data_IF_292708071569
#
_entry.id   IF_292708071569
#
_cell.length_a   1.000
_cell.length_b   1.000
_cell.length_c   1.000
_cell.angle_alpha   90.00
_cell.angle_beta   90.00
_cell.angle_gamma   90.00
#
_symmetry.space_group_name_H-M   'P 1'
#
loop_
_entity.id
_entity.type
_entity.pdbx_description
1 polymer ?
#
# COMPACT_ATOMS: atom_id res chain seq x y z
N UNK A 1 9.77 -18.69 -5.09
CA UNK A 1 10.30 -18.34 -6.14
C UNK A 1 11.95 -17.77 -6.42
N UNK A 2 12.35 -18.62 -7.17
CA UNK A 2 13.70 -18.51 -7.47
C UNK A 2 13.84 -16.97 -7.77
N UNK A 3 15.02 -15.74 -7.26
CA UNK A 3 15.24 -14.76 -7.74
C UNK A 3 15.24 -14.63 -9.56
N UNK A 4 15.74 -15.22 -10.28
CA UNK A 4 14.87 -15.07 -12.13
C UNK A 4 13.82 -15.27 -12.14
N UNK A 5 13.01 -16.13 -11.03
CA UNK A 5 11.75 -15.80 -11.69
C UNK A 5 10.69 -14.62 -11.41
N UNK A 6 11.48 -13.80 -10.42
CA UNK A 6 10.96 -12.63 -9.49
C UNK A 6 11.18 -11.57 -11.01
N UNK A 7 12.53 -11.52 -11.36
CA UNK A 7 12.98 -10.19 -12.17
C UNK A 7 12.09 -10.83 -13.23
N UNK A 8 12.40 -11.73 -14.03
CA UNK A 8 10.55 -12.63 -14.99
C UNK A 8 9.81 -11.89 -15.10
N UNK A 9 9.27 -11.70 -14.00
CA UNK A 9 7.62 -11.50 -13.09
C UNK A 9 7.64 -9.57 -13.23
N UNK A 10 9.02 -9.45 -12.51
CA UNK A 10 8.58 -8.15 -12.44
C UNK A 10 8.55 -7.34 -14.06
N UNK A 11 9.56 -7.70 -14.59
CA UNK A 11 10.09 -7.38 -16.07
C UNK A 11 8.63 -7.79 -17.03
N UNK A 12 8.21 -8.57 -16.62
CA UNK A 12 6.64 -8.61 -17.88
C UNK A 12 6.06 -7.76 -17.44
N UNK A 13 5.78 -7.73 -15.75
CA UNK A 13 4.69 -6.66 -15.32
C UNK A 13 5.04 -5.41 -15.96
N UNK A 14 6.02 -4.84 -15.93
CA UNK A 14 6.42 -3.53 -15.96
C UNK A 14 6.26 -2.93 -17.86
N UNK A 15 7.23 -4.13 -18.22
CA UNK A 15 6.79 -4.40 -20.12
C UNK A 15 4.99 -3.56 -20.69
N UNK A 16 4.30 -4.49 -19.95
CA UNK A 16 2.88 -4.38 -20.38
C UNK A 16 2.34 -3.40 -19.88
N UNK A 17 2.45 -2.74 -18.72
CA UNK A 17 2.15 -1.40 -17.75
C UNK A 17 2.68 -0.55 -18.48
N UNK A 18 3.97 0.14 -18.40
CA UNK A 18 5.27 0.87 -18.52
C UNK A 18 6.10 0.61 -19.95
N UNK A 19 5.82 0.65 -20.75
CA UNK A 19 6.60 -0.03 -21.75
C UNK A 19 7.76 0.81 -22.25
N UNK A 20 7.69 2.77 -21.83
CA UNK A 20 8.78 3.24 -22.16
C UNK A 20 9.60 3.71 -21.27
N UNK A 21 9.30 3.47 -19.88
CA UNK A 21 9.91 3.42 -18.87
C UNK A 21 10.96 2.35 -18.86
N UNK A 22 9.82 1.35 -18.92
CA UNK A 22 10.77 -0.39 -18.65
C UNK A 22 12.32 -0.65 -19.35
N UNK A 23 11.90 0.38 -20.70
CA UNK A 23 12.72 0.03 -21.19
C UNK A 23 14.09 0.58 -21.26
N UNK A 24 14.51 1.30 -20.32
CA UNK A 24 15.26 2.18 -19.46
C UNK A 24 15.97 1.59 -18.22
N UNK A 25 15.10 0.40 -17.99
CA UNK A 25 15.39 -0.15 -16.66
C UNK A 25 16.45 -1.31 -16.83
N UNK A 26 17.85 -0.82 -16.35
CA UNK A 26 18.95 -1.98 -16.13
C UNK A 26 18.45 -3.15 -15.22
N UNK A 27 19.64 -4.62 -15.47
CA UNK A 27 19.27 -5.95 -14.60
C UNK A 27 19.47 -5.63 -13.19
N UNK A 28 20.40 -4.87 -13.28
CA UNK A 28 20.78 -4.39 -11.88
C UNK A 28 18.94 -3.95 -11.27
N UNK A 29 18.82 -2.78 -11.53
CA UNK A 29 16.92 -2.27 -10.98
C UNK A 29 16.16 -3.53 -11.10
N UNK A 30 16.12 -4.72 -12.12
CA UNK A 30 15.23 -5.45 -12.11
C UNK A 30 15.79 -6.39 -10.91
N UNK A 31 16.68 -6.57 -10.61
CA UNK A 31 17.30 -7.44 -9.34
C UNK A 31 16.88 -6.95 -7.92
N UNK A 32 17.12 -5.41 -8.05
CA UNK A 32 16.92 -5.15 -6.57
C UNK A 32 15.22 -4.60 -6.59
N UNK A 33 14.42 -4.69 -7.30
CA UNK A 33 13.03 -4.47 -7.51
C UNK A 33 12.08 -5.37 -5.97
N UNK A 34 11.49 -4.80 -5.54
CA UNK A 34 10.38 -5.75 -4.51
C UNK A 34 9.64 -6.51 -5.29
N UNK A 35 9.25 -7.68 -4.65
CA UNK A 35 8.59 -8.28 -5.03
C UNK A 35 7.02 -8.35 -5.54
N UNK A 36 6.26 -6.92 -4.65
CA UNK A 36 4.85 -6.72 -4.99
C UNK A 36 5.05 -5.62 -6.55
N UNK A 37 6.22 -6.04 -7.19
CA UNK A 37 5.89 -5.24 -8.51
C UNK A 37 5.53 -6.55 -9.69
N UNK A 38 5.84 -7.65 -9.04
CA UNK A 38 5.63 -9.01 -9.53
C UNK A 38 3.90 -9.15 -9.82
N UNK A 39 3.40 -8.47 -8.94
CA UNK A 39 1.62 -8.66 -8.32
C UNK A 39 0.85 -8.56 -9.65
N UNK A 40 -0.34 -9.16 -9.97
CA UNK A 40 -1.62 -9.03 -10.61
C UNK A 40 -2.08 -7.60 -10.22
N UNK A 41 -2.28 -6.95 -11.41
CA UNK A 41 -3.28 -5.30 -10.92
C UNK A 41 -4.46 -5.45 -9.37
N UNK A 42 -5.02 -6.75 -9.60
CA UNK A 42 -6.04 -6.85 -8.72
C UNK A 42 -4.88 -6.82 -6.99
N UNK A 43 -4.25 -7.80 -7.75
CA UNK A 43 -3.22 -8.18 -6.12
C UNK A 43 -2.54 -6.82 -5.52
N UNK A 44 -2.26 -5.87 -6.90
CA UNK A 44 -1.42 -4.89 -6.44
C UNK A 44 -2.28 -3.79 -5.44
N UNK A 45 -3.80 -3.54 -6.21
CA UNK A 45 -4.53 -2.90 -5.97
C UNK A 45 -4.78 -2.98 -4.44
N UNK A 46 -5.09 -4.33 -4.18
CA UNK A 46 -5.26 -4.93 -2.96
C UNK A 46 -4.33 -4.36 -1.90
N UNK A 47 -2.90 -5.06 -2.16
CA UNK A 47 -2.35 -4.49 -1.47
C UNK A 47 -1.85 -3.16 -1.01
N UNK A 48 -1.80 -2.35 -2.19
CA UNK A 48 -2.07 -0.71 -2.03
C UNK A 48 -2.97 -0.22 -1.19
N UNK A 49 -4.57 -0.51 -1.08
CA UNK A 49 -5.56 -0.46 -0.37
C UNK A 49 -4.90 -0.95 1.34
N UNK A 50 -4.68 -1.89 1.76
CA UNK A 50 -4.11 -2.37 2.78
C UNK A 50 -3.39 -1.78 3.53
N UNK A 51 -2.32 -1.17 2.60
CA UNK A 51 -0.83 0.02 2.88
C UNK A 51 -1.51 1.40 3.60
N UNK A 52 -2.53 1.77 2.63
CA UNK A 52 -3.31 2.95 2.99
C UNK A 52 -4.01 2.81 4.43
N UNK A 53 -4.66 1.23 4.61
CA UNK A 53 -5.62 1.45 5.74
C UNK A 53 -4.20 1.26 6.81
N UNK A 54 -3.14 1.03 6.74
CA UNK A 54 -2.23 0.40 8.01
C UNK A 54 -1.64 2.39 8.10
N UNK A 55 -1.42 3.16 7.10
CA UNK A 55 -1.00 4.40 7.05
C UNK A 55 -2.21 5.34 8.07
N UNK A 56 -3.34 4.45 7.74
CA UNK A 56 -4.54 5.58 8.48
C UNK A 56 -4.51 5.11 9.64
N UNK A 57 -4.33 3.88 10.37
CA UNK A 57 -4.36 3.15 11.17
C UNK A 57 -4.59 4.12 12.70
N UNK A 58 -3.53 5.08 12.92
CA UNK A 58 -3.63 5.86 13.98
C UNK A 58 -4.94 6.76 14.16
N UNK A 59 -5.36 7.19 12.69
CA UNK A 59 -6.42 8.08 12.65
C UNK A 59 -7.80 6.78 12.97
N UNK A 60 -7.89 5.93 12.03
CA UNK A 60 -9.04 4.91 12.52
C UNK A 60 -9.10 4.38 14.12
N UNK A 61 -7.89 4.29 14.82
CA UNK A 61 -8.73 3.67 16.37
C UNK A 61 -9.40 5.06 17.00
N UNK A 62 -9.14 6.14 16.75
CA UNK A 62 -9.92 7.41 16.76
C UNK A 62 -11.18 7.23 16.44
N UNK A 63 -11.50 6.61 15.75
CA UNK A 63 -13.42 6.45 15.04
C UNK A 63 -14.32 5.80 15.86
N UNK A 64 -14.78 6.39 16.84
CA UNK A 64 -15.77 6.22 18.01
C UNK A 64 -16.86 6.09 17.44
N UNK A 65 -17.45 6.74 16.52
CA UNK A 65 -18.29 6.58 16.38
C UNK A 65 -19.28 5.58 15.09
N UNK A 66 -20.47 4.57 15.75
CA UNK A 66 -20.48 3.33 14.95
C UNK A 66 -20.54 3.78 13.26
N UNK A 67 -20.90 4.32 12.85
CA UNK A 67 -21.40 4.43 11.66
C UNK A 67 -19.98 4.17 11.13
N UNK A 68 -18.59 5.14 11.40
CA UNK A 68 -17.55 5.08 10.83
C UNK A 68 -16.84 3.48 10.61
N UNK A 69 -16.85 3.12 11.82
CA UNK A 69 -16.19 2.03 11.70
C UNK A 69 -17.01 0.86 11.31
N UNK A 70 -18.44 0.81 11.26
CA UNK A 70 -19.10 0.16 9.94
C UNK A 70 -18.34 0.31 8.31
N UNK A 71 -18.44 1.27 8.24
CA UNK A 71 -17.74 1.33 7.23
C UNK A 71 -16.62 1.30 6.61
N UNK A 72 -15.48 1.02 7.72
CA UNK A 72 -14.16 0.61 7.59
C UNK A 72 -14.29 -0.49 7.66
N UNK A 73 -15.12 -1.41 8.27
CA UNK A 73 -15.67 -2.75 8.40
C UNK A 73 -15.76 -3.19 7.01
N UNK A 74 -16.60 -2.67 6.31
CA UNK A 74 -17.40 -3.11 5.19
C UNK A 74 -16.22 -3.12 4.21
N UNK A 75 -15.55 -1.55 4.07
CA UNK A 75 -14.10 -1.42 2.73
C UNK A 75 -13.34 -2.07 3.22
N UNK A 76 -12.63 -2.86 4.43
CA UNK A 76 -11.72 -3.59 4.45
C UNK A 76 -11.47 -5.32 4.93
N UNK A 77 -12.86 -5.55 5.12
CA UNK A 77 -13.28 -6.54 5.65
C UNK A 77 -13.25 -7.14 6.51
N UNK A 78 -13.91 -7.99 7.27
CA UNK A 78 -14.22 -8.20 8.62
C UNK A 78 -12.81 -8.63 9.76
N UNK A 79 -12.00 -9.70 8.83
CA UNK A 79 -10.53 -10.20 9.27
C UNK A 79 -9.69 -9.45 9.65
N UNK A 80 -9.61 -8.47 8.25
CA UNK A 80 -8.59 -7.11 7.94
C UNK A 80 -8.80 -6.27 9.04
N UNK A 81 -9.93 -5.45 9.27
CA UNK A 81 -10.28 -4.57 10.17
C UNK A 81 -9.94 -4.93 11.69
N UNK A 82 -10.48 -6.11 12.22
CA UNK A 82 -10.19 -7.00 13.37
C UNK A 82 -8.55 -6.62 13.50
N UNK A 83 -7.43 -7.30 12.53
CA UNK A 83 -6.33 -7.42 12.83
C UNK A 83 -5.50 -5.51 12.78
N UNK A 84 -5.82 -4.74 11.45
CA UNK A 84 -6.09 -4.02 12.06
C UNK A 84 -6.28 -2.71 12.91
N UNK A 85 -7.24 -2.98 13.75
CA UNK A 85 -7.51 -2.91 15.50
C UNK A 85 -6.70 -3.48 16.01
N UNK A 86 -6.34 -4.54 16.40
CA UNK A 86 -5.43 -5.52 17.18
C UNK A 86 -3.59 -4.99 17.21
N UNK A 87 -3.30 -4.81 17.00
CA UNK A 87 -1.92 -4.36 16.59
C UNK A 87 -1.71 -3.53 17.01
N UNK A 88 -0.64 -3.53 18.13
CA UNK A 88 -0.73 -3.03 19.34
C UNK A 88 0.22 -2.12 18.87
N UNK A 89 1.74 -2.06 17.76
CA UNK A 89 2.38 -1.02 17.16
C UNK A 89 2.29 -0.64 16.22
N UNK A 90 2.44 0.78 15.47
CA UNK A 90 2.40 1.25 14.75
C UNK A 90 3.43 1.94 14.76
N UNK A 91 4.53 2.21 13.20
CA UNK A 91 4.97 3.40 13.17
C UNK A 91 4.73 4.60 12.94
N UNK A 92 5.61 5.06 14.14
CA UNK A 92 5.68 6.72 14.27
C UNK A 92 5.46 7.31 13.32
N UNK A 93 4.11 8.25 12.90
CA UNK A 93 4.45 9.00 11.72
C UNK A 93 5.21 10.25 11.36
N UNK A 94 6.19 10.67 10.46
CA UNK A 94 6.88 11.89 10.71
C UNK A 94 5.29 12.88 11.20
N UNK A 95 5.88 14.30 11.48
CA UNK A 95 5.10 15.09 10.87
C UNK A 95 4.46 15.76 9.56
N UNK A 96 3.50 16.24 9.35
CA UNK A 96 2.90 16.32 7.90
C UNK A 96 2.26 14.98 7.68
N UNK A 97 2.39 13.58 8.08
CA UNK A 97 1.16 13.00 7.51
C UNK A 97 0.03 13.07 8.45
N UNK A 98 -0.67 12.42 7.86
CA UNK A 98 -2.60 12.00 8.60
C UNK A 98 -2.33 11.80 9.74
N UNK A 99 -2.15 12.08 10.99
CA UNK A 99 -1.95 11.34 12.25
C UNK A 99 -3.52 11.13 12.77
N UNK A 100 -4.32 12.33 12.74
CA UNK A 100 -6.07 12.64 13.26
C UNK A 100 -7.43 12.76 11.78
N UNK A 101 -8.35 12.13 12.84
CA UNK A 101 -9.58 12.01 11.91
C UNK A 101 -9.38 13.11 10.87
N UNK A 102 -9.27 14.77 11.09
CA UNK A 102 -9.39 15.46 10.57
C UNK A 102 -8.98 15.63 8.76
N UNK A 103 -7.24 14.86 9.44
CA UNK A 103 -6.27 14.79 8.14
C UNK A 103 -7.22 14.19 6.83
N UNK A 104 -8.19 12.87 7.32
CA UNK A 104 -8.66 12.47 6.29
C UNK A 104 -10.13 13.14 5.80
N UNK A 105 -10.22 13.43 4.12
CA UNK A 105 -11.14 13.95 3.74
C UNK A 105 -12.53 12.71 4.22
N UNK A 106 -13.19 13.18 4.56
CA UNK A 106 -14.77 12.59 5.37
C UNK A 106 -15.35 12.01 3.79
N UNK A 107 -16.10 10.61 3.69
CA UNK A 107 -16.34 9.70 2.88
C UNK A 107 -17.31 9.02 3.67
N UNK A 108 -18.47 8.97 2.91
CA UNK A 108 -19.77 7.97 3.54
C UNK A 108 -20.04 6.86 2.23
N UNK A 109 -18.95 6.04 1.49
CA UNK A 109 -19.33 4.96 0.91
C UNK A 109 -18.37 3.95 1.35
N UNK A 110 -18.22 2.85 0.97
CA UNK A 110 -17.11 1.87 1.23
C UNK A 110 -16.36 1.96 -0.16
N UNK A 111 -16.71 2.23 -1.49
CA UNK A 111 -15.71 2.57 -2.11
C UNK A 111 -15.18 3.58 -2.42
N UNK A 112 -15.51 4.83 -1.95
CA UNK A 112 -15.16 6.14 -2.19
C UNK A 112 -13.65 6.06 -0.92
N UNK A 113 -14.35 5.26 0.27
CA UNK A 113 -12.95 4.98 1.37
C UNK A 113 -12.03 3.94 1.02
N UNK A 114 -12.44 2.93 0.25
CA UNK A 114 -11.79 1.94 -0.41
C UNK A 114 -10.60 2.58 -1.01
N UNK A 115 -10.95 3.10 -2.05
CA UNK A 115 -10.36 4.39 -3.55
C UNK A 115 -9.53 5.50 -2.57
N UNK A 116 -9.95 5.52 -1.68
CA UNK A 116 -8.83 6.57 -0.74
C UNK A 116 -7.86 5.94 -0.17
N UNK A 117 -8.03 5.02 0.78
CA UNK A 117 -7.02 3.46 1.19
C UNK A 117 -6.14 3.59 -0.13
N UNK A 118 -6.54 3.54 -1.16
CA UNK A 118 -5.70 2.58 -2.74
C UNK A 118 -4.90 3.89 -2.97
N UNK A 119 -5.21 4.72 -2.97
CA UNK A 119 -4.50 6.21 -3.04
C UNK A 119 -3.44 6.66 -2.21
N UNK A 120 -3.26 6.28 -1.11
CA UNK A 120 -2.96 6.60 0.07
C UNK A 120 -2.07 5.51 0.38
N UNK A 121 -1.60 4.72 -0.26
CA UNK A 121 -0.90 3.29 -0.17
C UNK A 121 -0.61 3.00 -1.35
N UNK A 122 -0.98 3.63 -2.58
CA UNK A 122 0.02 3.85 -3.21
C UNK A 122 0.97 4.94 -3.51
N UNK A 123 0.92 5.87 -2.49
CA UNK A 123 1.67 6.65 -2.23
C UNK A 123 2.81 6.27 -1.68
N UNK A 124 2.65 5.13 -0.74
CA UNK A 124 3.33 4.61 0.26
C UNK A 124 4.22 3.31 -0.43
N UNK A 125 3.73 2.57 -1.42
CA UNK A 125 4.49 2.01 -2.29
C UNK A 125 5.52 2.80 -3.59
N UNK A 126 5.32 4.00 -3.82
CA UNK A 126 6.05 4.96 -4.82
C UNK A 126 7.22 5.46 -3.85
N UNK A 127 6.71 6.11 -2.73
CA UNK A 127 8.21 6.22 -1.51
C UNK A 127 8.86 5.32 -0.99
N UNK A 128 8.45 4.09 -0.92
CA UNK A 128 9.30 2.64 -0.30
C UNK A 128 10.47 2.74 -1.51
N UNK A 129 10.08 3.37 -2.96
CA UNK A 129 11.40 2.85 -4.45
C UNK A 129 12.34 3.95 -4.07
N UNK A 130 13.02 3.75 -4.30
CA UNK A 130 14.62 4.73 -4.90
C UNK A 130 13.43 5.80 -5.22
N UNK A 131 14.47 6.95 -5.82
CA UNK A 131 14.31 7.95 -6.90
C UNK A 131 14.99 7.02 -8.47
N UNK A 132 14.30 7.05 -9.52
CA UNK A 132 14.80 6.78 -10.75
C UNK A 132 13.63 6.26 -11.54
N UNK A 133 13.95 5.64 -12.98
CA UNK A 133 13.21 4.86 -13.45
C UNK A 133 12.41 3.74 -13.38
N UNK A 134 12.90 3.15 -12.23
CA UNK A 134 11.92 1.78 -11.65
C UNK A 134 10.86 2.84 -10.42
N UNK A 135 10.58 3.85 -10.34
CA UNK A 135 9.64 4.08 -9.50
C UNK A 135 9.05 5.25 -10.59
N UNK A 136 9.31 5.91 -11.66
CA UNK A 136 8.60 5.67 -12.68
C UNK A 136 7.48 4.97 -13.47
N UNK A 137 8.42 3.76 -13.82
CA UNK A 137 7.33 2.85 -14.08
C UNK A 137 6.66 2.03 -13.21
N UNK A 138 7.03 1.78 -11.80
CA UNK A 138 5.78 1.76 -10.45
C UNK A 138 4.55 2.69 -10.73
N UNK A 139 4.99 3.80 -11.18
CA UNK A 139 3.69 4.98 -10.69
C UNK A 139 3.15 4.78 -11.97
N UNK A 140 3.13 4.15 -13.25
CA UNK A 140 2.12 3.82 -14.10
C UNK A 140 1.32 2.79 -13.70
N UNK A 141 1.74 1.68 -12.94
CA UNK A 141 1.15 0.88 -12.30
C UNK A 141 -0.34 0.98 -11.64
N UNK A 142 0.55 2.25 -10.19
CA UNK A 142 -0.41 2.59 -9.44
C UNK A 142 -1.54 2.99 -9.38
N UNK A 143 -1.64 3.90 -10.58
CA UNK A 143 -2.57 5.04 -11.53
C UNK A 143 -2.48 6.22 -10.17
N UNK A 144 -3.83 6.67 -9.89
CA UNK A 144 -3.89 7.73 -8.79
C UNK A 144 -3.15 7.74 -7.59
N UNK A 145 -2.24 8.18 -7.59
CA UNK A 145 -1.49 8.50 -6.37
C UNK A 145 -1.97 9.86 -5.31
N UNK A 146 -2.36 9.19 -3.57
CA UNK A 146 -2.81 10.36 -3.21
C UNK A 146 -1.69 11.21 -2.85
N UNK A 147 -1.69 12.48 -2.70
CA UNK A 147 -0.99 14.00 -2.34
C UNK A 147 0.16 13.80 -1.09
N UNK A 148 0.30 12.26 -0.66
CA UNK A 148 0.89 12.12 0.56
C UNK A 148 2.58 11.91 0.36
N UNK A 149 3.12 13.14 0.82
CA UNK A 149 4.75 12.90 0.79
C UNK A 149 5.17 12.15 2.13
N UNK A 150 6.01 11.37 1.83
CA UNK A 150 6.81 10.68 2.98
C UNK A 150 8.00 10.42 2.87
N UNK A 151 9.25 9.95 3.78
CA UNK A 151 9.89 9.70 4.06
C UNK A 151 9.90 7.99 3.43
N UNK A 152 11.32 7.61 2.50
CA UNK A 152 11.47 6.27 1.67
C UNK A 152 11.24 5.26 3.08
N UNK A 153 12.23 5.64 4.56
CA UNK A 153 11.95 4.72 5.91
C UNK A 153 10.33 4.84 6.33
N UNK A 154 9.73 5.61 6.70
CA UNK A 154 8.24 5.66 6.89
C UNK A 154 7.30 4.82 5.51
N UNK A 155 7.74 4.50 4.38
CA UNK A 155 6.77 4.35 3.82
C UNK A 155 7.31 2.55 3.61
N UNK A 156 8.72 2.08 3.58
CA UNK A 156 9.02 1.17 4.21
C UNK A 156 8.73 0.20 5.40
N UNK A 157 8.42 1.03 6.60
CA UNK A 157 8.01 0.95 8.07
C UNK A 157 6.18 0.32 7.29
N UNK A 158 5.69 1.24 7.30
CA UNK A 158 4.07 1.08 6.65
C UNK A 158 3.79 -0.14 6.00
N UNK A 159 4.76 -0.23 4.50
CA UNK A 159 4.83 -1.45 3.71
C UNK A 159 4.96 -2.94 4.72
N UNK A 160 5.75 -2.69 5.61
CA UNK A 160 6.83 -4.17 6.16
C UNK A 160 5.37 -4.67 7.43
N UNK A 161 5.40 -3.72 8.05
CA UNK A 161 4.03 -4.07 9.25
C UNK A 161 2.59 -4.51 7.98
N UNK A 162 1.89 -3.36 6.61
CA UNK A 162 1.33 -4.44 6.15
C UNK A 162 1.48 -5.84 6.07
N UNK A 163 2.68 -6.49 5.14
CA UNK A 163 3.00 -7.74 5.33
C UNK A 163 2.84 -8.59 5.87
N UNK A 164 3.23 -8.07 7.34
CA UNK A 164 2.87 -8.88 8.37
C UNK A 164 1.72 -8.74 9.12
N UNK A 165 0.81 -7.96 8.85
CA UNK A 165 -0.77 -8.02 9.18
C UNK A 165 -1.07 -9.05 8.17
N UNK A 166 -0.68 -9.21 6.48
CA UNK A 166 -1.33 -9.76 6.05
C UNK A 166 -0.67 -11.44 6.33
N UNK A 167 0.40 -11.77 6.78
CA UNK A 167 0.47 -13.26 7.25
C UNK A 167 0.00 -13.67 8.18
N UNK A 168 -0.57 -12.60 9.37
CA UNK A 168 -0.87 -12.88 10.36
C UNK A 168 -2.34 -13.11 10.43
N UNK A 169 -3.08 -12.36 9.43
CA UNK A 169 -4.17 -12.37 9.21
C UNK A 169 -4.58 -14.08 8.18
N UNK A 170 -4.02 -14.27 7.71
CA UNK A 170 -3.46 -15.73 6.58
C UNK A 170 -3.58 -17.02 7.15
N UNK A 171 -2.71 -16.76 8.36
CA UNK A 171 -2.71 -18.03 9.67
C UNK A 171 -3.81 -17.59 10.27
N UNK A 172 -4.50 -17.15 10.76
CA UNK A 172 -5.68 -16.59 11.52
C UNK A 172 -7.07 -17.79 11.14
N UNK A 173 -7.01 -17.53 9.26
CA UNK A 173 -8.03 -18.15 8.57
C UNK A 173 -7.47 -19.50 8.60
N UNK A 174 -6.67 -20.45 9.03
CA UNK A 174 -6.62 -21.54 8.29
C UNK A 174 -7.24 -22.52 9.90
#
# INVERSE_FOLDING_TARGET
MTERALRAAVARRLLADAPNEARSLTWAQLDAAPAWLALAPDDLMALARRCGSVLAAPALRLWIAGPLRELARATLGPAWWRALRSAPDWPALPAGLPTALADWPPQNSPDALGQQFTEAGAAVLLASLPHGALRHAASRRLGAVGAWVMPQATALAVLRETLALQEAVAEGAA
#
